data_IF_015204559615
#
_entry.id   IF_015204559615
#
_cell.length_a   1.000
_cell.length_b   1.000
_cell.length_c   1.000
_cell.angle_alpha   90.00
_cell.angle_beta   90.00
_cell.angle_gamma   90.00
#
_symmetry.space_group_name_H-M   'P 1'
#
loop_
_entity.id
_entity.type
_entity.pdbx_description
1 polymer ?
#
# COMPACT_ATOMS: atom_id res chain seq x y z
N UNK A 1 10.29 -6.67 17.47
CA UNK A 1 8.90 -7.98 17.49
C UNK A 1 8.10 -7.39 18.30
N UNK A 2 7.73 -7.29 19.77
CA UNK A 2 6.74 -7.30 20.34
C UNK A 2 5.80 -6.19 20.28
N UNK A 3 6.76 -5.01 20.25
CA UNK A 3 6.04 -3.80 19.93
C UNK A 3 5.44 -3.35 18.34
N UNK A 4 5.45 -4.65 17.37
CA UNK A 4 4.45 -4.72 16.23
C UNK A 4 3.55 -5.62 16.61
N UNK A 5 3.53 -6.46 17.40
CA UNK A 5 3.19 -7.77 17.08
C UNK A 5 2.25 -7.87 18.51
N UNK A 6 3.17 -7.40 19.73
CA UNK A 6 2.17 -7.69 21.23
C UNK A 6 3.33 -8.86 21.96
N UNK A 7 2.88 -8.76 23.02
CA UNK A 7 4.05 -9.93 24.15
C UNK A 7 3.75 -11.12 23.41
N UNK A 8 4.85 -11.39 23.95
CA UNK A 8 5.58 -12.82 23.72
C UNK A 8 4.39 -13.44 24.93
N UNK A 9 3.88 -14.78 24.18
CA UNK A 9 2.92 -15.31 24.97
C UNK A 9 1.46 -15.06 24.43
N UNK A 10 1.04 -13.85 23.79
CA UNK A 10 -0.45 -13.51 22.89
C UNK A 10 -0.12 -13.94 22.06
N UNK A 11 0.61 -13.10 20.96
CA UNK A 11 0.51 -13.41 19.48
C UNK A 11 1.93 -14.72 19.04
N UNK A 12 2.97 -14.27 19.37
CA UNK A 12 4.42 -15.64 19.68
C UNK A 12 3.83 -16.47 20.25
N UNK A 13 3.62 -17.25 20.38
CA UNK A 13 3.55 -18.41 21.23
C UNK A 13 4.23 -19.75 21.58
N UNK A 14 5.24 -19.93 20.61
CA UNK A 14 5.92 -20.97 20.59
C UNK A 14 7.64 -20.69 19.76
N UNK A 15 8.35 -21.61 20.12
CA UNK A 15 9.96 -21.18 19.29
C UNK A 15 9.82 -22.94 18.50
N UNK A 16 10.39 -22.61 17.48
CA UNK A 16 10.90 -23.53 16.59
C UNK A 16 12.12 -24.23 17.17
N UNK A 17 12.51 -25.80 16.29
CA UNK A 17 13.56 -26.11 16.38
C UNK A 17 14.76 -25.45 16.03
N UNK A 18 15.14 -24.31 15.82
CA UNK A 18 16.10 -23.02 15.13
C UNK A 18 16.01 -22.24 16.35
N UNK A 19 15.22 -21.89 17.37
CA UNK A 19 15.00 -21.27 18.66
C UNK A 19 13.97 -19.44 17.75
N UNK A 20 13.43 -20.01 16.44
CA UNK A 20 12.52 -18.77 15.91
C UNK A 20 11.56 -18.69 16.51
N UNK A 21 10.34 -17.63 16.67
CA UNK A 21 9.76 -17.19 17.19
C UNK A 21 8.31 -17.81 16.02
N UNK A 22 7.23 -18.61 16.23
CA UNK A 22 5.98 -19.13 15.71
C UNK A 22 5.05 -17.74 16.40
N UNK A 23 3.99 -17.13 15.21
CA UNK A 23 2.89 -16.76 15.58
C UNK A 23 1.81 -17.59 15.41
N UNK A 24 0.81 -17.20 16.53
CA UNK A 24 -0.25 -17.76 16.38
C UNK A 24 -1.28 -17.97 15.28
N UNK A 25 -1.48 -19.05 14.78
CA UNK A 25 -2.45 -19.07 13.79
C UNK A 25 -4.11 -18.23 13.91
N UNK A 26 -4.51 -18.56 12.65
CA UNK A 26 -5.82 -17.69 12.39
C UNK A 26 -7.21 -18.30 13.12
N UNK A 27 -7.23 -19.84 13.29
CA UNK A 27 -7.67 -20.44 13.88
C UNK A 27 -7.46 -20.22 15.37
N UNK A 28 -6.45 -20.32 16.05
CA UNK A 28 -5.98 -20.52 17.25
C UNK A 28 -6.03 -19.10 17.77
N UNK A 29 -5.91 -17.66 17.05
CA UNK A 29 -6.45 -16.36 17.85
C UNK A 29 -8.47 -16.37 17.72
N UNK A 30 -8.76 -16.76 16.79
CA UNK A 30 -10.27 -16.86 17.02
C UNK A 30 -11.00 -17.59 18.20
N UNK A 31 -10.09 -18.85 18.54
CA UNK A 31 -10.48 -19.54 19.72
C UNK A 31 -10.31 -19.12 20.42
N UNK A 32 -9.15 -18.66 21.17
CA UNK A 32 -8.57 -17.90 22.17
C UNK A 32 -8.78 -16.39 22.69
N UNK A 33 -9.10 -16.08 21.48
CA UNK A 33 -9.03 -14.47 21.90
C UNK A 33 -10.48 -13.49 20.60
N UNK A 34 -11.23 -14.74 20.27
CA UNK A 34 -12.43 -14.16 19.17
C UNK A 34 -12.08 -13.30 18.13
N UNK A 35 -11.07 -12.89 17.50
CA UNK A 35 -10.50 -12.42 16.83
C UNK A 35 -9.70 -13.14 15.83
N UNK A 36 -9.82 -12.48 14.51
CA UNK A 36 -8.65 -12.67 13.94
C UNK A 36 -7.09 -12.15 14.20
N UNK A 37 -6.01 -12.81 13.57
CA UNK A 37 -4.96 -12.87 13.97
C UNK A 37 -4.00 -11.49 13.69
N UNK A 38 -5.04 -10.86 12.45
CA UNK A 38 -4.71 -9.52 12.19
C UNK A 38 -5.32 -8.89 13.27
N UNK A 39 -6.88 -8.84 13.47
CA UNK A 39 -7.30 -7.79 14.73
C UNK A 39 -6.49 -7.93 15.86
N UNK A 40 -6.26 -8.69 16.14
CA UNK A 40 -4.90 -9.50 17.69
C UNK A 40 -3.40 -8.68 17.39
N UNK A 41 -2.83 -8.86 16.20
CA UNK A 41 -1.79 -7.87 16.45
C UNK A 41 -2.28 -6.39 16.03
N UNK A 42 -3.36 -6.17 15.53
CA UNK A 42 -3.89 -4.59 15.68
C UNK A 42 -4.00 -4.38 17.16
N UNK A 43 -4.42 -4.76 18.06
CA UNK A 43 -4.97 -5.13 19.35
C UNK A 43 -3.48 -4.48 19.90
N UNK A 44 -2.71 -5.31 19.81
CA UNK A 44 -1.58 -5.13 20.46
C UNK A 44 -0.77 -4.60 20.43
N UNK A 45 -0.65 -4.04 18.94
CA UNK A 45 0.46 -3.31 18.35
C UNK A 45 0.48 -2.27 18.77
N UNK A 46 2.12 -1.41 19.31
CA UNK A 46 2.46 -0.25 19.81
C UNK A 46 2.05 0.62 18.95
N UNK A 47 1.62 1.77 18.57
CA UNK A 47 1.03 3.23 17.47
C UNK A 47 2.41 3.50 17.91
N UNK A 48 3.61 4.46 16.81
CA UNK A 48 4.62 4.99 16.93
C UNK A 48 5.57 4.24 15.53
N UNK A 49 6.72 4.69 16.15
CA UNK A 49 8.00 4.50 15.22
C UNK A 49 8.45 3.01 15.60
N UNK A 50 8.82 2.21 14.64
CA UNK A 50 9.61 0.48 14.53
C UNK A 50 9.96 0.37 13.63
N UNK A 51 10.85 -0.42 13.86
CA UNK A 51 11.94 -1.04 13.46
C UNK A 51 12.23 -2.48 13.27
N UNK A 52 11.25 -3.13 12.06
CA UNK A 52 11.66 -4.52 11.74
C UNK A 52 12.22 -4.29 10.84
N UNK A 53 13.57 -5.23 10.64
CA UNK A 53 14.64 -5.67 10.11
C UNK A 53 14.61 -7.22 8.98
N UNK A 54 14.41 -7.62 7.79
CA UNK A 54 14.71 -8.15 7.27
C UNK A 54 14.96 -9.69 7.47
N UNK A 55 15.96 -9.35 8.18
CA UNK A 55 16.94 -10.52 8.99
C UNK A 55 16.23 -11.01 10.05
N UNK A 56 15.22 -10.23 10.64
CA UNK A 56 14.62 -10.60 11.81
C UNK A 56 13.29 -11.73 11.81
N UNK A 57 12.67 -11.84 10.08
CA UNK A 57 11.96 -12.73 9.82
C UNK A 57 12.52 -13.94 9.54
N UNK A 58 14.17 -14.24 9.63
CA UNK A 58 14.86 -15.30 9.77
C UNK A 58 15.22 -16.23 10.85
N UNK A 59 16.28 -14.76 11.92
CA UNK A 59 16.84 -15.09 12.75
C UNK A 59 16.03 -15.26 14.05
N UNK A 60 14.79 -14.39 14.19
CA UNK A 60 13.54 -13.82 15.33
C UNK A 60 12.58 -14.13 15.68
N UNK A 61 11.72 -14.13 14.62
CA UNK A 61 10.71 -14.98 14.07
C UNK A 61 10.20 -14.98 12.68
N UNK A 62 9.58 -15.88 12.51
CA UNK A 62 8.72 -16.60 11.33
C UNK A 62 8.01 -15.33 10.62
N UNK A 63 7.88 -15.83 9.49
CA UNK A 63 6.91 -14.65 8.88
C UNK A 63 5.46 -15.68 8.73
N UNK A 64 4.35 -14.82 9.39
CA UNK A 64 2.71 -14.88 9.54
C UNK A 64 2.60 -15.59 8.34
N UNK A 65 1.94 -16.83 8.16
CA UNK A 65 1.24 -17.64 6.92
C UNK A 65 0.30 -16.35 5.66
N UNK A 66 -0.08 -15.45 6.40
CA UNK A 66 -0.88 -14.57 5.94
C UNK A 66 0.30 -13.50 5.03
N UNK A 67 1.27 -12.92 5.30
CA UNK A 67 1.97 -12.56 5.47
C UNK A 67 2.97 -13.05 3.76
N UNK A 68 3.49 -14.49 4.16
CA UNK A 68 3.78 -15.06 2.82
C UNK A 68 2.79 -14.69 1.57
N UNK A 69 1.77 -15.66 1.48
CA UNK A 69 0.40 -14.97 0.94
C UNK A 69 0.63 -13.87 -0.06
N UNK A 70 0.50 -12.98 1.02
CA UNK A 70 0.79 -11.83 0.44
C UNK A 70 2.02 -11.27 -0.34
N UNK A 71 2.86 -11.80 -0.26
CA UNK A 71 4.42 -11.97 -1.21
C UNK A 71 4.21 -12.78 -2.30
N UNK A 72 3.36 -13.78 -1.94
CA UNK A 72 3.64 -14.89 -3.14
C UNK A 72 2.37 -14.14 -3.90
N UNK A 73 1.39 -13.75 -3.70
CA UNK A 73 0.14 -13.20 -4.76
C UNK A 73 1.13 -11.44 -5.32
N UNK A 74 1.57 -11.04 -4.44
CA UNK A 74 2.50 -9.68 -5.09
C UNK A 74 3.77 -10.42 -6.10
N UNK A 75 4.61 -11.21 -5.81
CA UNK A 75 5.32 -11.83 -7.28
C UNK A 75 5.35 -12.43 -7.95
N UNK A 76 4.14 -13.36 -7.60
CA UNK A 76 3.51 -14.38 -9.25
C UNK A 76 1.99 -13.97 -9.52
N UNK A 77 2.07 -12.96 -9.44
CA UNK A 77 0.51 -12.40 -9.71
C UNK A 77 0.32 -10.98 -10.22
N UNK A 78 0.67 -10.32 -9.46
CA UNK A 78 1.28 -8.45 -9.22
C UNK A 78 2.34 -7.79 -10.15
N UNK A 79 3.31 -8.42 -10.02
CA UNK A 79 5.03 -8.17 -10.40
C UNK A 79 4.83 -8.24 -11.96
N UNK A 80 4.58 -9.59 -12.29
CA UNK A 80 4.52 -10.01 -13.38
C UNK A 80 3.58 -9.16 -14.71
N UNK A 81 2.60 -8.08 -14.12
CA UNK A 81 2.16 -6.49 -14.82
C UNK A 81 2.78 -5.72 -14.88
N UNK A 82 3.94 -5.32 -13.66
CA UNK A 82 4.48 -4.32 -13.80
C UNK A 82 5.85 -4.00 -14.69
N UNK A 83 5.55 -2.87 -15.49
CA UNK A 83 6.18 -2.57 -16.66
C UNK A 83 7.27 -1.61 -16.23
N UNK A 84 7.36 -0.88 -15.30
CA UNK A 84 7.98 0.07 -15.09
C UNK A 84 8.32 0.02 -13.27
N UNK A 85 9.94 -0.35 -12.70
CA UNK A 85 9.63 0.10 -11.23
C UNK A 85 10.21 1.67 -10.76
N UNK A 86 10.38 2.24 -11.29
CA UNK A 86 11.02 3.30 -11.44
C UNK A 86 9.97 4.24 -10.06
N UNK A 87 10.24 5.35 -9.59
CA UNK A 87 9.36 5.61 -8.48
C UNK A 87 9.31 7.23 -9.16
N UNK A 88 8.59 7.85 -8.60
CA UNK A 88 8.78 9.46 -8.73
C UNK A 88 9.21 10.12 -7.40
N UNK A 89 10.44 10.72 -7.92
CA UNK A 89 10.79 11.32 -6.65
C UNK A 89 11.03 12.53 -5.58
N UNK A 90 10.71 12.50 -4.22
CA UNK A 90 10.04 12.81 -3.14
C UNK A 90 10.94 14.44 -3.27
N UNK A 91 11.87 14.94 -4.29
CA UNK A 91 12.56 15.61 -4.19
C UNK A 91 12.18 16.68 -5.64
N UNK A 92 11.17 16.09 -6.44
CA UNK A 92 10.64 17.51 -7.62
C UNK A 92 10.25 18.57 -6.80
N UNK A 93 10.55 19.77 -7.54
CA UNK A 93 9.86 20.73 -7.11
C UNK A 93 9.08 21.44 -8.11
N UNK A 94 8.13 22.08 -7.71
CA UNK A 94 7.39 22.68 -8.58
C UNK A 94 7.19 24.01 -8.23
N UNK A 95 7.22 25.00 -9.90
CA UNK A 95 6.85 26.38 -9.95
C UNK A 95 5.52 26.96 -9.39
N UNK A 96 5.62 28.07 -9.17
CA UNK A 96 4.34 28.76 -7.86
C UNK A 96 2.93 28.63 -9.38
N UNK A 97 3.13 28.77 -10.92
CA UNK A 97 2.50 28.66 -11.73
C UNK A 97 1.95 26.98 -11.63
N UNK A 98 2.89 25.97 -11.55
CA UNK A 98 2.42 24.48 -11.42
C UNK A 98 1.92 24.28 -10.23
N UNK A 99 2.10 25.05 -8.83
CA UNK A 99 1.10 24.53 -7.72
C UNK A 99 -0.15 25.32 -8.03
N UNK A 100 -0.07 26.25 -8.62
CA UNK A 100 -1.65 27.04 -9.09
C UNK A 100 -2.35 25.87 -9.77
N UNK A 101 -1.72 25.73 -10.67
CA UNK A 101 -2.96 24.60 -11.22
C UNK A 101 -2.69 22.98 -10.52
N UNK A 102 -2.11 22.24 -10.08
CA UNK A 102 -2.37 21.42 -8.88
C UNK A 102 -3.51 21.81 -7.75
N UNK A 103 -3.38 23.21 -7.42
CA UNK A 103 -4.00 23.61 -6.77
C UNK A 103 -5.77 23.23 -7.05
N UNK A 104 -5.78 24.04 -8.28
CA UNK A 104 -6.73 23.82 -9.55
C UNK A 104 -7.56 22.95 -9.49
N UNK A 105 -6.88 21.39 -9.45
CA UNK A 105 -7.19 20.77 -10.13
C UNK A 105 -7.42 18.75 -9.05
N UNK A 106 -6.19 19.08 -8.71
CA UNK A 106 -6.09 17.62 -7.76
C UNK A 106 -6.77 17.35 -6.95
N UNK A 107 -7.68 17.96 -6.27
CA UNK A 107 -9.05 17.64 -5.14
C UNK A 107 -10.34 16.59 -5.93
N UNK A 108 -10.53 17.35 -7.21
CA UNK A 108 -11.37 17.41 -7.69
C UNK A 108 -11.09 15.98 -8.85
N UNK A 109 -9.61 15.86 -9.33
CA UNK A 109 -9.75 14.33 -9.62
C UNK A 109 -9.16 13.16 -8.50
N UNK A 110 -8.70 13.44 -7.34
CA UNK A 110 -8.90 12.78 -6.29
C UNK A 110 -9.74 11.87 -6.00
N UNK A 111 -10.68 12.97 -5.62
CA UNK A 111 -12.14 12.79 -5.22
C UNK A 111 -12.78 12.34 -6.38
N UNK A 112 -12.57 12.15 -7.78
CA UNK A 112 -13.55 11.54 -8.87
C UNK A 112 -12.89 10.40 -8.56
N UNK A 113 -11.61 9.92 -8.67
CA UNK A 113 -10.99 8.74 -8.77
C UNK A 113 -11.53 7.58 -7.54
N UNK A 114 -11.39 8.23 -6.53
CA UNK A 114 -11.52 7.28 -5.40
C UNK A 114 -13.51 7.05 -5.28
N UNK A 115 -13.98 8.05 -5.93
CA UNK A 115 -15.34 7.70 -5.33
C UNK A 115 -15.81 6.19 -6.79
N UNK A 116 -15.27 6.64 -7.86
CA UNK A 116 -15.38 5.61 -8.86
C UNK A 116 -14.79 4.29 -8.61
N UNK A 117 -13.41 4.12 -7.89
CA UNK A 117 -12.73 3.20 -7.22
C UNK A 117 -14.20 2.86 -6.23
N UNK A 118 -14.45 3.77 -5.26
CA UNK A 118 -15.65 2.88 -4.18
C UNK A 118 -16.74 2.24 -4.96
N UNK A 119 -16.97 2.68 -5.88
CA UNK A 119 -18.27 1.91 -6.48
C UNK A 119 -18.07 0.75 -7.53
N UNK A 120 -16.62 0.49 -7.90
CA UNK A 120 -16.32 -1.04 -8.75
C UNK A 120 -15.91 -1.88 -7.52
N UNK A 121 -15.59 -1.28 -6.40
CA UNK A 121 -15.21 -2.24 -5.07
C UNK A 121 -16.66 -2.59 -4.40
N UNK A 122 -17.66 -1.74 -4.62
CA UNK A 122 -18.80 -2.39 -4.27
C UNK A 122 -19.62 -2.77 -5.05
N UNK A 123 -19.90 -2.64 -6.35
CA UNK A 123 -20.81 -3.09 -7.48
C UNK A 123 -20.57 -3.77 -8.89
N UNK A 124 -19.12 -4.18 -8.51
CA UNK A 124 -18.27 -4.36 -9.54
C UNK A 124 -17.25 -3.90 -10.76
N UNK A 125 -16.13 -4.28 -11.18
CA UNK A 125 -15.07 -3.49 -12.08
C UNK A 125 -15.74 -2.91 -13.07
N UNK A 126 -15.47 -2.11 -13.77
CA UNK A 126 -16.22 -1.54 -14.80
C UNK A 126 -15.99 -2.38 -16.39
N UNK A 127 -17.29 -2.29 -17.14
CA UNK A 127 -16.95 -2.11 -18.91
C UNK A 127 -16.08 -1.34 -19.63
N UNK A 128 -15.69 -2.27 -20.16
CA UNK A 128 -14.83 -1.25 -21.42
C UNK A 128 -15.38 0.22 -21.52
N UNK A 129 -16.30 0.07 -22.35
CA UNK A 129 -17.48 1.76 -22.03
C UNK A 129 -17.71 2.44 -21.23
N UNK A 130 -17.45 2.04 -19.79
CA UNK A 130 -17.56 3.06 -18.95
C UNK A 130 -16.33 3.05 -18.15
N UNK A 131 -15.31 2.57 -18.35
CA UNK A 131 -13.68 2.57 -17.88
C UNK A 131 -13.55 3.94 -19.71
N UNK A 132 -13.63 4.08 -20.64
CA UNK A 132 -13.95 4.82 -21.59
C UNK A 132 -14.19 6.22 -20.90
N UNK A 133 -15.37 6.60 -20.88
CA UNK A 133 -16.26 7.44 -20.46
C UNK A 133 -15.56 8.09 -18.90
N UNK A 134 -14.93 7.13 -17.93
CA UNK A 134 -14.60 7.31 -16.84
C UNK A 134 -12.84 8.25 -17.09
N UNK A 135 -11.94 7.78 -18.04
CA UNK A 135 -10.80 8.41 -18.42
C UNK A 135 -11.24 9.76 -19.30
N UNK A 136 -12.56 9.83 -20.16
CA UNK A 136 -12.68 11.18 -20.80
C UNK A 136 -13.21 12.21 -19.59
N UNK A 137 -13.94 11.48 -18.48
CA UNK A 137 -14.26 12.37 -17.36
C UNK A 137 -12.34 12.99 -16.47
N UNK A 138 -11.92 12.22 -16.62
CA UNK A 138 -10.82 12.70 -15.93
C UNK A 138 -9.89 14.01 -16.52
N UNK A 139 -9.85 13.37 -17.87
CA UNK A 139 -9.12 14.16 -19.21
C UNK A 139 -10.02 15.58 -19.13
N UNK A 140 -11.07 15.29 -19.14
CA UNK A 140 -12.13 16.55 -20.04
C UNK A 140 -12.59 17.65 -18.58
N UNK A 141 -13.12 16.50 -17.45
CA UNK A 141 -13.63 17.72 -16.13
C UNK A 141 -12.88 17.84 -15.00
N UNK A 142 -11.67 17.06 -14.99
CA UNK A 142 -10.69 17.09 -13.96
C UNK A 142 -9.44 17.43 -13.84
N UNK A 143 -8.36 17.81 -14.94
CA UNK A 143 -7.72 18.49 -15.59
C UNK A 143 -6.81 17.01 -15.70
N UNK A 144 -6.82 15.88 -16.04
CA UNK A 144 -5.45 14.90 -15.86
C UNK A 144 -4.36 15.22 -16.77
N UNK A 145 -4.96 15.44 -18.01
CA UNK A 145 -3.53 15.94 -18.98
C UNK A 145 -2.39 17.31 -18.37
N UNK A 146 -3.60 18.49 -17.78
CA UNK A 146 -2.77 19.56 -16.85
C UNK A 146 -1.65 19.03 -15.91
N UNK A 147 -2.24 18.22 -15.20
CA UNK A 147 -1.49 17.40 -13.63
C UNK A 147 -0.49 16.60 -14.49
N UNK A 148 -0.57 15.82 -15.45
CA UNK A 148 0.19 14.70 -15.93
C UNK A 148 1.70 15.79 -16.50
N UNK A 149 1.15 16.72 -17.39
CA UNK A 149 2.17 17.81 -17.93
C UNK A 149 3.47 18.24 -16.54
N UNK A 150 2.63 18.93 -15.81
CA UNK A 150 3.35 19.64 -14.47
C UNK A 150 4.04 18.26 -14.15
N UNK A 151 3.83 17.26 -13.17
CA UNK A 151 4.46 16.25 -12.60
C UNK A 151 5.45 15.81 -13.90
N UNK A 152 5.79 15.64 -15.27
CA UNK A 152 6.41 15.45 -15.74
C UNK A 152 7.65 16.62 -15.93
N UNK A 153 7.11 17.70 -16.59
CA UNK A 153 7.71 18.74 -16.72
C UNK A 153 8.63 19.07 -14.82
N UNK A 154 8.30 18.94 -13.83
CA UNK A 154 9.06 18.84 -12.84
C UNK A 154 9.75 17.76 -12.64
N UNK A 155 9.56 16.65 -13.24
CA UNK A 155 10.42 15.08 -12.59
C UNK A 155 11.59 15.77 -13.83
N UNK A 156 11.45 16.10 -15.26
CA UNK A 156 12.45 16.57 -15.98
C UNK A 156 13.40 17.33 -15.46
N UNK A 157 13.13 18.22 -15.20
CA UNK A 157 13.95 19.26 -14.59
C UNK A 157 14.76 18.79 -13.27
N UNK A 158 14.41 17.72 -12.34
CA UNK A 158 14.87 17.29 -11.59
C UNK A 158 15.52 16.26 -12.45
N UNK A 159 15.24 15.51 -13.13
CA UNK A 159 16.88 14.42 -13.79
C UNK A 159 17.39 15.46 -14.82
N UNK A 160 17.48 16.40 -15.31
CA UNK A 160 18.68 17.37 -16.10
C UNK A 160 19.21 17.97 -14.90
N UNK A 161 19.13 18.09 -13.74
CA UNK A 161 20.02 18.60 -12.68
C UNK A 161 20.49 17.48 -12.23
N UNK A 162 20.57 16.13 -12.29
CA UNK A 162 21.71 14.93 -11.48
C UNK A 162 22.69 14.87 -12.81
#
# INVERSE_FOLDING_TARGET
>A
MQLQYGPIGVYFKEKDANGVWNSITDEQSREEYGKSAGELKGYYEVNGPKLILSHYYKDTFNMEDRAIERLTDLYDFWMPQVKDTSTYPIDCVFTSEELETIDMYKTDFENTVAEQEGLWLKEGGPSDEEWAAYKDKLTNSCGMEELLKIYQDAYDRYAAAK
#
